data_IF_594488900386
#
_entry.id   IF_594488900386
#
_cell.length_a   1.000
_cell.length_b   1.000
_cell.length_c   1.000
_cell.angle_alpha   90.00
_cell.angle_beta   90.00
_cell.angle_gamma   90.00
#
_symmetry.space_group_name_H-M   'P 1'
#
loop_
_entity.id
_entity.type
_entity.pdbx_description
1 polymer ?
#
# COMPACT_ATOMS: atom_id res chain seq x y z
N UNK A 1 -22.39 33.78 0.78
CA UNK A 1 -21.24 32.50 0.75
C UNK A 1 -20.25 33.67 -0.55
N UNK A 2 -18.85 33.44 -0.05
CA UNK A 2 -17.84 33.97 -1.09
C UNK A 2 -18.00 32.71 -1.92
N UNK A 3 -16.96 32.90 -3.20
CA UNK A 3 -16.58 32.60 -3.89
C UNK A 3 -15.60 30.93 -3.09
N UNK A 4 -15.40 29.75 -4.13
CA UNK A 4 -14.67 28.79 -3.73
C UNK A 4 -13.39 29.27 -3.40
N UNK A 5 -12.60 30.29 -4.11
CA UNK A 5 -11.55 30.38 -4.30
C UNK A 5 -11.27 31.07 -3.32
N UNK A 6 -12.05 32.24 -2.52
CA UNK A 6 -12.00 33.22 -1.50
C UNK A 6 -12.14 32.03 -0.06
N UNK A 7 -12.88 30.93 -0.12
CA UNK A 7 -13.30 29.92 0.83
C UNK A 7 -11.59 29.14 1.13
N UNK A 8 -11.70 28.90 0.11
CA UNK A 8 -9.60 28.01 -0.52
C UNK A 8 -8.85 28.85 0.69
N UNK A 9 -8.80 30.83 -0.22
CA UNK A 9 -7.37 31.37 0.66
C UNK A 9 -7.81 31.64 2.35
N UNK A 10 -9.17 31.59 2.99
CA UNK A 10 -9.72 32.05 3.56
C UNK A 10 -9.23 31.00 5.20
N UNK A 11 -9.90 29.69 4.83
CA UNK A 11 -9.47 28.60 5.58
C UNK A 11 -8.37 27.82 5.43
N UNK A 12 -7.61 27.80 5.11
CA UNK A 12 -6.10 26.86 4.84
C UNK A 12 -5.33 27.96 4.20
N UNK A 13 -4.59 29.14 4.35
CA UNK A 13 -3.64 30.29 4.78
C UNK A 13 -2.28 29.70 4.41
N UNK A 14 -1.94 28.34 4.42
CA UNK A 14 -0.46 27.58 4.27
C UNK A 14 -0.49 26.71 3.48
N UNK A 15 -1.57 25.96 2.65
CA UNK A 15 -1.32 24.95 2.41
C UNK A 15 -1.79 25.02 0.44
N UNK A 16 -0.98 24.45 -0.49
CA UNK A 16 -1.53 24.73 -2.09
C UNK A 16 -2.61 23.92 -1.95
N UNK A 17 -3.68 24.50 -2.63
CA UNK A 17 -5.06 23.95 -2.68
C UNK A 17 -5.37 24.31 -4.51
N UNK A 18 -6.09 23.01 -4.85
CA UNK A 18 -6.27 22.94 -6.46
C UNK A 18 -7.59 22.92 -6.32
N UNK A 19 -8.56 23.96 -7.43
CA UNK A 19 -9.97 23.38 -7.50
C UNK A 19 -10.02 22.36 -8.71
N UNK A 20 -10.78 21.81 -8.38
CA UNK A 20 -11.41 20.75 -9.81
C UNK A 20 -12.61 20.19 -9.78
N UNK A 21 -13.49 19.89 -10.19
CA UNK A 21 -14.73 19.39 -10.52
C UNK A 21 -14.93 17.60 -11.51
N UNK A 22 -13.78 18.06 -11.81
CA UNK A 22 -13.01 16.76 -12.51
C UNK A 22 -12.83 15.90 -12.26
N UNK A 23 -13.84 14.32 -12.01
CA UNK A 23 -13.56 13.39 -10.95
C UNK A 23 -12.17 12.63 -10.88
N UNK A 24 -12.25 12.56 -12.38
CA UNK A 24 -10.57 11.75 -13.36
C UNK A 24 -9.83 12.16 -12.42
N UNK A 25 -9.18 13.68 -12.48
CA UNK A 25 -8.49 14.90 -12.45
C UNK A 25 -8.07 15.23 -10.83
N UNK A 26 -9.54 14.10 -10.24
CA UNK A 26 -9.53 14.75 -8.47
C UNK A 26 -8.95 13.12 -8.34
N UNK A 27 -9.55 11.96 -8.61
CA UNK A 27 -9.34 10.41 -8.06
C UNK A 27 -7.43 10.15 -8.66
N UNK A 28 -6.74 11.24 -9.62
CA UNK A 28 -5.37 10.99 -10.09
C UNK A 28 -4.67 11.45 -9.43
N UNK A 29 -5.25 12.36 -8.45
CA UNK A 29 -4.49 13.83 -7.51
C UNK A 29 -4.36 13.27 -6.15
N UNK A 30 -6.11 12.60 -5.77
CA UNK A 30 -6.15 11.96 -4.86
C UNK A 30 -5.02 10.46 -4.44
N UNK A 31 -5.20 9.86 -5.42
CA UNK A 31 -4.14 8.57 -5.64
C UNK A 31 -2.70 9.08 -4.84
N UNK A 32 -2.14 9.95 -5.85
CA UNK A 32 -1.14 10.72 -5.74
C UNK A 32 -0.49 11.21 -4.12
N UNK A 33 -1.22 11.36 -3.27
CA UNK A 33 -1.38 11.50 -1.56
C UNK A 33 -1.83 12.73 -1.75
N UNK A 34 -2.84 13.28 -2.42
CA UNK A 34 -3.44 14.35 -1.82
C UNK A 34 -4.57 14.41 -1.04
N UNK A 35 -5.18 15.23 -0.30
CA UNK A 35 -6.36 15.31 0.40
C UNK A 35 -7.59 15.95 -0.39
N UNK A 36 -8.59 15.19 -0.76
CA UNK A 36 -9.93 15.80 -1.05
C UNK A 36 -10.69 16.27 0.31
N UNK A 37 -11.27 17.50 -0.13
CA UNK A 37 -12.03 18.39 0.45
C UNK A 37 -13.21 18.67 -0.32
N UNK A 38 -13.98 18.12 0.50
CA UNK A 38 -15.67 18.70 -0.16
C UNK A 38 -16.51 19.35 0.77
N UNK A 39 -16.82 20.55 0.50
CA UNK A 39 -17.67 21.52 1.62
C UNK A 39 -19.32 21.29 0.54
N UNK A 40 -19.98 21.03 1.92
CA UNK A 40 -21.21 21.94 1.30
C UNK A 40 -21.52 23.21 0.52
N UNK A 41 -22.62 22.97 -0.35
CA UNK A 41 -22.54 25.02 -1.62
C UNK A 41 -22.01 24.86 -1.69
N UNK A 42 -20.67 24.16 -2.41
CA UNK A 42 -19.74 23.95 -3.44
C UNK A 42 -19.92 22.65 -4.41
N UNK A 43 -19.84 22.97 -5.28
CA UNK A 43 -19.75 22.38 -7.18
C UNK A 43 -18.67 21.90 -7.44
N UNK A 44 -17.12 22.17 -6.53
CA UNK A 44 -15.94 22.05 -6.62
C UNK A 44 -15.22 21.31 -5.03
N UNK A 45 -14.38 20.68 -5.68
CA UNK A 45 -13.73 19.46 -5.02
C UNK A 45 -12.09 19.89 -4.45
N UNK A 46 -11.88 20.63 -3.25
CA UNK A 46 -10.79 21.53 -2.88
C UNK A 46 -9.44 20.41 -2.78
N UNK A 47 -8.57 19.87 -3.58
CA UNK A 47 -7.27 19.40 -3.89
C UNK A 47 -6.55 20.20 -2.59
N UNK A 48 -6.57 19.42 -1.67
CA UNK A 48 -5.15 19.59 -0.86
C UNK A 48 -4.10 19.51 -0.69
N UNK A 49 -2.77 19.71 -1.17
CA UNK A 49 -1.45 19.33 -1.27
C UNK A 49 -0.75 18.74 -0.06
N UNK A 50 -1.03 18.31 0.68
CA UNK A 50 -0.76 17.88 2.14
C UNK A 50 0.77 16.44 2.09
N UNK A 51 1.63 17.30 0.76
CA UNK A 51 2.82 16.15 0.41
C UNK A 51 3.87 15.97 1.45
N UNK A 52 3.46 15.60 2.99
CA UNK A 52 4.86 15.53 3.35
C UNK A 52 5.09 14.04 2.95
N UNK A 53 6.31 14.15 2.18
CA UNK A 53 7.22 12.82 2.05
C UNK A 53 7.87 12.86 2.89
N UNK A 54 7.77 11.56 4.01
CA UNK A 54 9.43 11.22 4.58
C UNK A 54 10.21 11.24 4.34
N UNK A 55 11.08 12.49 4.10
CA UNK A 55 12.13 12.46 3.76
C UNK A 55 13.72 11.83 4.02
N UNK A 56 13.41 10.90 5.26
CA UNK A 56 14.67 10.93 5.80
C UNK A 56 14.92 9.49 6.33
N UNK A 57 13.50 8.81 6.56
CA UNK A 57 13.50 7.26 7.22
C UNK A 57 13.60 6.11 6.00
N UNK A 58 13.65 6.68 4.93
CA UNK A 58 13.27 5.50 3.75
C UNK A 58 14.92 5.11 3.05
N UNK A 59 16.19 4.51 3.96
CA UNK A 59 16.49 4.29 4.02
C UNK A 59 17.45 3.25 2.53
N UNK A 60 18.11 3.40 1.43
CA UNK A 60 18.81 2.51 0.65
C UNK A 60 18.57 0.60 1.33
N UNK A 61 18.29 0.36 0.36
CA UNK A 61 17.95 -1.35 1.00
C UNK A 61 19.32 -2.02 1.07
N UNK A 62 19.48 -2.92 2.22
CA UNK A 62 20.71 -3.36 2.60
C UNK A 62 21.02 -4.53 1.85
N UNK A 63 20.01 -5.31 0.82
CA UNK A 63 20.76 -6.09 0.43
C UNK A 63 19.78 -6.84 -1.35
N UNK A 64 19.76 -5.21 -1.21
CA UNK A 64 18.94 -5.19 -3.19
C UNK A 64 19.93 -3.74 -3.90
N UNK A 65 20.89 -3.17 -2.88
CA UNK A 65 21.67 -2.33 -3.63
C UNK A 65 21.40 -1.94 -5.30
N UNK A 66 21.45 -0.82 -5.65
CA UNK A 66 21.15 -0.69 -7.08
C UNK A 66 22.48 0.72 -7.65
N UNK A 67 23.19 -0.14 -8.79
CA UNK A 67 24.06 1.61 -8.73
C UNK A 67 23.66 2.80 -9.84
N UNK A 68 22.17 2.49 -9.99
CA UNK A 68 21.40 3.52 -10.44
C UNK A 68 19.45 3.18 -10.28
N UNK A 69 19.49 4.19 -10.06
CA UNK A 69 17.89 4.17 -9.80
C UNK A 69 17.19 4.50 -8.54
N UNK A 70 15.76 4.61 -8.04
CA UNK A 70 15.47 4.49 -6.77
C UNK A 70 16.32 4.02 -5.93
N UNK A 71 16.46 4.74 -5.13
CA UNK A 71 17.44 4.38 -3.76
C UNK A 71 16.37 4.32 -2.22
N UNK A 72 15.33 4.22 -2.49
CA UNK A 72 14.16 4.51 -1.11
C UNK A 72 13.91 2.63 -1.01
N UNK A 73 13.91 1.84 0.34
CA UNK A 73 13.76 0.67 0.41
C UNK A 73 12.02 0.71 1.00
N UNK A 74 11.70 -0.44 1.38
CA UNK A 74 10.73 -0.60 2.16
C UNK A 74 11.42 -0.32 4.05
N UNK A 75 10.47 0.22 4.61
CA UNK A 75 11.11 -0.08 6.30
C UNK A 75 9.86 -0.79 6.99
N UNK A 76 10.00 -0.91 8.32
CA UNK A 76 9.17 -2.10 9.34
C UNK A 76 7.58 -1.17 9.41
N UNK A 77 7.56 0.01 8.86
CA UNK A 77 5.97 0.86 9.12
C UNK A 77 5.32 0.01 7.41
N UNK A 78 4.26 -0.63 7.73
CA UNK A 78 3.30 -0.55 7.16
C UNK A 78 2.43 0.23 5.74
N UNK A 79 2.48 1.04 7.46
CA UNK A 79 1.85 2.85 6.22
C UNK A 79 2.47 3.15 5.32
N UNK A 80 3.48 3.51 5.84
CA UNK A 80 5.34 4.00 4.72
C UNK A 80 4.96 3.08 3.47
N UNK A 81 5.15 1.62 3.38
CA UNK A 81 5.60 0.77 2.88
C UNK A 81 4.44 0.68 1.48
N UNK A 82 3.14 0.70 2.12
CA UNK A 82 1.90 1.24 1.40
C UNK A 82 1.53 2.09 0.88
N UNK A 83 2.27 3.37 0.94
CA UNK A 83 2.22 4.73 0.53
C UNK A 83 3.48 4.91 -0.35
N UNK A 84 4.75 4.04 -0.15
CA UNK A 84 5.77 3.57 -1.52
C UNK A 84 5.18 3.28 -2.42
N UNK A 85 4.39 2.04 -2.32
CA UNK A 85 3.59 1.44 -3.86
C UNK A 85 2.54 2.14 -4.18
N UNK A 86 1.51 2.85 -3.08
CA UNK A 86 0.56 3.93 -3.79
C UNK A 86 1.69 5.20 -4.62
N UNK A 87 2.53 5.47 -4.31
CA UNK A 87 3.05 6.96 -5.04
C UNK A 87 3.10 6.06 -6.56
N UNK A 88 4.00 4.77 -6.26
CA UNK A 88 4.54 4.33 -7.86
C UNK A 88 3.26 4.07 -8.91
N UNK A 89 2.03 3.32 -8.26
CA UNK A 89 1.26 2.56 -8.71
C UNK A 89 -0.30 3.95 -8.51
N UNK A 90 -0.45 4.51 -9.33
CA UNK A 90 -1.54 5.74 -9.29
C UNK A 90 -2.77 5.27 -9.96
N UNK A 91 -3.29 4.14 -9.32
CA UNK A 91 -4.00 3.67 -10.42
C UNK A 91 -5.49 3.33 -9.34
N UNK A 92 -6.51 3.57 -9.54
CA UNK A 92 -7.63 3.00 -9.11
C UNK A 92 -8.09 1.84 -8.68
N UNK A 93 -7.75 1.40 -9.74
CA UNK A 93 -7.86 -0.43 -9.35
C UNK A 93 -6.56 -0.99 -8.49
N UNK A 94 -5.93 -0.66 -8.03
CA UNK A 94 -4.77 -1.00 -6.69
C UNK A 94 -5.52 -0.95 -5.25
N UNK A 95 -5.84 -2.51 -4.87
CA UNK A 95 -6.50 -2.60 -3.78
C UNK A 95 -5.39 -2.60 -3.06
N UNK A 96 -5.55 -1.92 -1.63
CA UNK A 96 -4.64 -2.04 -0.51
C UNK A 96 -5.49 -2.39 0.60
N UNK A 97 -5.52 -3.57 1.08
CA UNK A 97 -6.30 -4.10 2.21
C UNK A 97 -5.73 -4.77 3.20
N UNK A 98 -5.94 -4.23 4.75
CA UNK A 98 -5.25 -4.56 5.48
C UNK A 98 -6.00 -5.60 6.73
N UNK A 99 -5.42 -6.31 6.95
CA UNK A 99 -5.92 -7.33 7.64
C UNK A 99 -5.07 -7.57 8.84
N UNK A 100 -5.71 -8.17 10.16
CA UNK A 100 -4.99 -8.18 11.85
C UNK A 100 -4.99 -10.12 11.22
N UNK A 101 -3.57 -10.12 11.74
CA UNK A 101 -3.03 -11.71 11.85
C UNK A 101 -2.79 -12.32 13.55
N UNK A 102 -3.47 -13.44 14.26
CA UNK A 102 -2.87 -13.78 15.29
C UNK A 102 -3.61 -13.44 16.57
N UNK A 103 -4.04 -14.36 17.35
CA UNK A 103 -5.13 -13.94 18.38
C UNK A 103 -4.41 -12.80 19.23
N UNK A 104 -3.19 -12.81 20.10
CA UNK A 104 -2.54 -11.77 20.99
C UNK A 104 -1.68 -10.65 19.93
N UNK A 105 -1.05 -11.24 19.05
CA UNK A 105 -0.34 -10.13 18.32
C UNK A 105 -1.19 -8.98 18.16
N UNK A 106 -2.09 -9.72 17.13
CA UNK A 106 -2.77 -8.87 16.04
C UNK A 106 -2.25 -7.63 15.03
N UNK A 107 -1.14 -8.42 14.85
CA UNK A 107 -0.36 -8.33 13.43
C UNK A 107 -1.10 -7.39 12.37
N UNK A 108 -0.77 -6.52 12.36
CA UNK A 108 -1.42 -6.05 10.47
C UNK A 108 -0.83 -6.49 9.29
N UNK A 109 -1.70 -6.90 8.14
CA UNK A 109 -0.71 -7.42 7.17
C UNK A 109 -1.70 -6.74 6.09
N UNK A 110 -0.54 -6.23 5.15
CA UNK A 110 -1.32 -5.52 3.93
C UNK A 110 -1.25 -6.47 2.80
N UNK A 111 -2.19 -6.56 2.24
CA UNK A 111 -2.48 -7.42 0.80
C UNK A 111 -2.91 -6.41 -0.31
N UNK A 112 -1.75 -6.25 -1.08
CA UNK A 112 -1.76 -5.22 -2.14
C UNK A 112 -1.61 -5.67 -3.68
N UNK A 113 -2.65 -5.79 -4.66
CA UNK A 113 -2.85 -6.60 -5.63
C UNK A 113 -3.64 -5.58 -6.50
N UNK A 114 -3.38 -5.85 -8.00
CA UNK A 114 -4.38 -4.80 -8.84
C UNK A 114 -5.71 -5.92 -9.60
N UNK A 115 -6.77 -5.11 -9.07
CA UNK A 115 -7.65 -6.11 -9.78
C UNK A 115 -7.94 -5.71 -11.22
N UNK A 116 -8.64 -7.19 -11.33
CA UNK A 116 -8.75 -7.61 -12.76
C UNK A 116 -7.12 -7.79 -13.44
N UNK A 117 -6.33 -7.65 -12.88
CA UNK A 117 -4.85 -8.19 -13.17
C UNK A 117 -4.56 -9.89 -12.47
N UNK A 118 -4.74 -9.16 -10.76
CA UNK A 118 -4.08 -10.43 -10.14
C UNK A 118 -5.44 -11.95 -10.01
N UNK A 119 -5.30 -12.64 -10.17
CA UNK A 119 -5.59 -13.79 -9.88
C UNK A 119 -6.49 -13.80 -8.50
N UNK A 120 -8.05 -13.59 -8.71
CA UNK A 120 -8.96 -13.46 -7.72
C UNK A 120 -9.25 -14.07 -6.43
N UNK A 121 -8.40 -16.30 -7.21
CA UNK A 121 -9.01 -17.34 -6.48
C UNK A 121 -7.57 -16.73 -5.33
N UNK A 122 -6.62 -16.62 -6.14
CA UNK A 122 -5.50 -16.50 -5.50
C UNK A 122 -5.33 -15.56 -4.26
N UNK A 123 -5.97 -14.08 -4.30
CA UNK A 123 -6.22 -13.55 -3.20
C UNK A 123 -7.12 -14.04 -2.25
N UNK A 124 -8.48 -14.43 -2.37
CA UNK A 124 -9.45 -15.84 -1.95
C UNK A 124 -8.49 -16.28 -1.06
N UNK A 125 -8.26 -17.32 -0.92
CA UNK A 125 -7.17 -17.96 -0.73
C UNK A 125 -6.27 -17.65 0.35
N UNK A 126 -5.49 -16.56 0.03
CA UNK A 126 -4.70 -15.97 0.85
C UNK A 126 -5.16 -14.89 2.10
N UNK A 127 -6.42 -14.27 1.82
CA UNK A 127 -7.03 -13.88 3.13
C UNK A 127 -7.84 -14.80 3.76
N UNK A 128 -8.28 -16.03 3.48
CA UNK A 128 -8.93 -17.00 4.23
C UNK A 128 -8.28 -17.50 5.25
N UNK A 129 -6.13 -17.72 4.56
CA UNK A 129 -5.03 -18.32 5.57
C UNK A 129 -4.84 -17.23 6.34
N UNK A 130 -4.69 -16.15 6.27
CA UNK A 130 -4.39 -14.93 6.88
C UNK A 130 -5.72 -15.24 7.99
N UNK A 131 -6.81 -14.83 8.04
CA UNK A 131 -7.90 -15.22 8.70
C UNK A 131 -8.06 -16.51 9.68
N UNK A 132 -7.49 -17.90 9.42
CA UNK A 132 -7.24 -18.12 10.08
C UNK A 132 -5.68 -18.93 11.11
N UNK A 133 -5.08 -17.50 10.90
CA UNK A 133 -3.76 -17.84 12.08
C UNK A 133 -4.24 -17.22 13.02
N UNK A 134 -3.84 -18.53 13.52
CA UNK A 134 -4.48 -18.68 15.46
C UNK A 134 -3.07 -19.03 15.99
N UNK A 135 -1.95 -17.80 15.88
CA UNK A 135 -0.68 -18.17 16.68
C UNK A 135 -0.67 -17.21 17.91
N UNK A 136 -0.94 -17.98 18.76
CA UNK A 136 -0.76 -17.30 20.31
C UNK A 136 1.00 -16.63 20.33
N UNK A 137 1.48 -16.91 19.76
CA UNK A 137 3.48 -15.98 19.94
C UNK A 137 3.08 -14.51 19.65
N UNK A 138 3.60 -13.90 20.83
CA UNK A 138 3.43 -12.29 20.96
C UNK A 138 4.41 -11.26 19.69
N UNK A 139 5.10 -11.98 19.01
CA UNK A 139 5.87 -11.54 17.77
C UNK A 139 5.76 -12.84 16.84
N UNK A 140 4.89 -12.18 15.74
CA UNK A 140 4.18 -12.85 14.15
C UNK A 140 5.84 -11.74 13.19
N UNK A 141 6.44 -12.69 13.29
CA UNK A 141 7.94 -12.59 12.16
C UNK A 141 7.04 -12.63 10.69
N UNK A 142 7.29 -12.13 9.48
CA UNK A 142 7.23 -12.33 8.21
C UNK A 142 7.41 -13.81 8.13
N UNK A 143 8.60 -14.46 8.77
CA UNK A 143 8.69 -16.17 8.59
C UNK A 143 7.43 -16.73 9.10
N UNK A 144 6.82 -16.52 10.37
CA UNK A 144 5.78 -17.16 10.69
C UNK A 144 4.55 -17.12 10.29
N UNK A 145 4.13 -15.61 9.54
CA UNK A 145 2.90 -15.77 8.29
C UNK A 145 3.50 -16.64 7.07
N UNK A 146 4.41 -16.57 6.62
CA UNK A 146 4.64 -17.31 5.38
C UNK A 146 4.48 -18.95 5.87
N UNK A 147 5.28 -19.65 7.05
CA UNK A 147 4.79 -20.43 7.15
C UNK A 147 3.05 -21.11 7.71
N UNK A 148 2.67 -20.58 7.84
CA UNK A 148 0.81 -19.90 8.07
C UNK A 148 0.38 -20.02 6.87
N UNK A 149 0.96 -19.39 5.71
CA UNK A 149 0.45 -19.41 4.28
C UNK A 149 0.67 -20.44 3.87
N UNK A 150 1.80 -20.94 3.86
CA UNK A 150 2.55 -22.54 3.11
C UNK A 150 2.52 -23.87 3.89
N UNK A 151 2.09 -23.91 4.72
CA UNK A 151 2.73 -25.23 5.68
C UNK A 151 1.52 -26.14 5.47
N UNK A 152 0.30 -26.36 4.49
CA UNK A 152 -0.63 -27.00 5.29
C UNK A 152 -1.04 -28.17 3.78
N UNK A 153 -0.31 -27.93 2.83
CA UNK A 153 -0.36 -28.83 1.36
C UNK A 153 1.08 -29.49 0.63
N UNK A 154 0.68 -31.05 1.01
CA UNK A 154 1.09 -31.70 0.06
C UNK A 154 1.43 -31.46 -1.68
N UNK A 155 0.06 -30.50 -1.31
CA UNK A 155 0.56 -29.81 -2.97
C UNK A 155 0.23 -28.22 -3.03
N UNK A 156 1.66 -27.77 -3.15
CA UNK A 156 1.80 -26.10 -2.64
C UNK A 156 1.20 -25.50 -3.78
N UNK A 157 -0.20 -24.66 -3.85
CA UNK A 157 -0.56 -23.92 -5.06
C UNK A 157 -0.32 -22.76 -5.18
N UNK A 158 1.20 -22.44 -4.12
CA UNK A 158 1.91 -21.09 -4.49
C UNK A 158 2.89 -21.28 -5.32
N UNK A 159 3.28 -20.57 -6.09
CA UNK A 159 4.41 -20.39 -6.85
C UNK A 159 5.61 -19.77 -5.78
N UNK A 160 6.90 -20.30 -5.72
CA UNK A 160 7.98 -20.01 -4.96
C UNK A 160 7.43 -18.22 -4.30
N UNK A 161 7.43 -17.96 -3.60
CA UNK A 161 7.49 -16.65 -2.88
C UNK A 161 8.70 -16.18 -2.84
N UNK A 162 9.10 -14.91 -3.45
CA UNK A 162 9.73 -14.13 -3.74
C UNK A 162 10.05 -13.11 -2.48
N UNK A 163 11.05 -12.57 -2.39
CA UNK A 163 11.22 -11.11 -1.16
C UNK A 163 12.17 -10.32 -1.99
N UNK A 164 11.23 -8.76 -1.54
CA UNK A 164 12.03 -7.71 -1.87
C UNK A 164 12.47 -6.63 -0.88
N UNK A 165 13.37 -5.51 -1.20
CA UNK A 165 12.74 -4.74 -0.19
C UNK A 165 12.98 -3.21 -0.50
N UNK A 166 12.37 -3.63 -2.45
CA UNK A 166 12.88 -2.41 -2.68
C UNK A 166 10.86 -2.00 -3.68
N UNK A 167 10.89 -1.20 -3.33
CA UNK A 167 9.31 -0.43 -3.33
C UNK A 167 9.30 -0.61 -5.25
N UNK A 168 10.09 -0.15 -6.02
CA UNK A 168 10.11 -0.29 -7.54
C UNK A 168 9.56 -1.76 -8.35
N UNK A 169 10.83 -2.61 -7.76
CA UNK A 169 10.36 -4.02 -7.74
C UNK A 169 8.76 -4.25 -7.65
N UNK A 170 8.32 -4.15 -6.50
CA UNK A 170 7.38 -4.87 -6.30
C UNK A 170 6.56 -3.77 -6.69
N UNK A 171 6.20 -2.76 -6.95
CA UNK A 171 5.28 -2.30 -7.75
C UNK A 171 5.30 -2.73 -9.58
N UNK A 172 6.17 -3.11 -10.09
CA UNK A 172 6.66 -3.85 -11.30
C UNK A 172 5.45 -5.25 -11.16
N UNK A 173 6.12 -5.92 -9.92
CA UNK A 173 5.51 -7.32 -9.60
C UNK A 173 3.80 -7.24 -9.85
N UNK A 174 3.15 -5.88 -9.21
CA UNK A 174 2.25 -5.42 -8.73
C UNK A 174 1.30 -5.50 -10.42
N UNK A 175 1.87 -4.84 -11.19
CA UNK A 175 1.76 -4.37 -12.77
C UNK A 175 1.74 -5.66 -13.45
N UNK A 176 2.34 -6.52 -13.29
CA UNK A 176 2.57 -8.17 -13.71
C UNK A 176 1.34 -8.92 -13.56
N UNK A 177 0.54 -8.28 -12.41
CA UNK A 177 -0.24 -9.21 -11.79
C UNK A 177 0.03 -10.37 -10.37
N UNK A 178 1.13 -9.74 -10.34
CA UNK A 178 1.42 -10.76 -8.52
C UNK A 178 0.57 -10.04 -7.52
N UNK A 179 0.30 -10.37 -6.15
CA UNK A 179 0.47 -10.16 -5.19
C UNK A 179 0.78 -9.89 -4.26
N UNK A 180 1.27 -8.90 -3.46
CA UNK A 180 2.40 -8.36 -2.66
C UNK A 180 1.79 -8.43 -1.19
N UNK A 181 2.62 -8.63 -0.46
CA UNK A 181 1.84 -9.15 0.99
C UNK A 181 2.95 -7.93 2.04
N UNK A 182 2.76 -7.33 2.62
CA UNK A 182 3.36 -6.52 3.87
C UNK A 182 3.04 -7.25 5.01
N UNK A 183 4.12 -7.44 6.24
CA UNK A 183 3.94 -7.87 7.35
C UNK A 183 4.20 -6.22 8.06
N UNK A 184 3.60 -6.30 9.15
CA UNK A 184 3.92 -5.02 10.24
C UNK A 184 5.13 -5.35 10.57
N UNK A 185 6.25 -4.21 11.36
CA UNK A 185 7.44 -4.82 11.82
C UNK A 185 8.58 -5.04 10.56
N UNK A 186 8.60 -5.47 9.41
CA UNK A 186 9.00 -6.19 8.82
C UNK A 186 9.54 -5.43 7.15
N UNK A 187 10.83 -4.97 6.63
CA UNK A 187 11.26 -3.92 5.90
C UNK A 187 11.12 -4.82 4.57
N UNK A 188 10.50 -5.90 4.38
CA UNK A 188 10.42 -6.52 3.13
C UNK A 188 9.12 -7.18 2.54
N UNK A 189 8.56 -6.71 1.45
CA UNK A 189 7.72 -7.34 0.50
C UNK A 189 7.92 -8.70 0.16
N UNK A 190 6.58 -9.70 0.15
CA UNK A 190 6.85 -10.56 0.14
C UNK A 190 6.01 -10.98 -1.17
N UNK A 191 6.52 -11.09 -2.63
CA UNK A 191 5.64 -11.60 -3.60
C UNK A 191 5.02 -12.93 -4.07
N UNK A 192 4.01 -12.46 -4.05
CA UNK A 192 3.26 -14.04 -4.70
C UNK A 192 3.10 -13.87 -6.75
N UNK A 193 3.23 -15.05 -7.00
CA UNK A 193 3.12 -14.71 -8.33
C UNK A 193 1.59 -15.42 -8.89
N UNK A 194 0.62 -15.11 -9.46
CA UNK A 194 -0.54 -15.08 -9.81
C UNK A 194 -0.77 -15.93 -11.29
#
# INVERSE_FOLDING_TARGET
VGTAEEFAQRLIAYMEIELSNDIEKIAKVVYSGAMLVIVDGFDTGFLVKTRSYPKRDVGEPDNDKVLSGAHDGFVESIMINTALIRRRIRDRDLVMEVREAGVRSKTDIAICYLKGRANEKIVADIRKRIDRIDVNTLNMSQESVIECLVRKQKWNPFPKVRYTERPDAAAASIAEGSVILFVDNSPTAMIIPT
#
